data_IF_858922132767
#
_entry.id   IF_858922132767
#
_cell.length_a   1.000
_cell.length_b   1.000
_cell.length_c   1.000
_cell.angle_alpha   90.00
_cell.angle_beta   90.00
_cell.angle_gamma   90.00
#
_symmetry.space_group_name_H-M   'P 1'
#
loop_
_entity.id
_entity.type
_entity.pdbx_description
1 polymer ?
#
# COMPACT_ATOMS: atom_id res chain seq x y z
N UNK A 1 -16.66 6.98 -14.16
CA UNK A 1 -15.25 8.21 -14.55
C UNK A 1 -15.21 9.04 -13.13
N UNK A 2 -16.33 9.35 -13.03
CA UNK A 2 -16.25 11.10 -11.94
C UNK A 2 -16.49 10.81 -10.84
N UNK A 3 -17.60 9.68 -10.42
CA UNK A 3 -17.90 9.01 -9.14
C UNK A 3 -16.96 8.38 -8.46
N UNK A 4 -15.89 8.29 -9.24
CA UNK A 4 -14.64 6.84 -8.96
C UNK A 4 -13.59 7.83 -8.19
N UNK A 5 -13.39 8.90 -9.38
CA UNK A 5 -12.44 10.01 -8.49
C UNK A 5 -12.92 10.55 -7.24
N UNK A 6 -14.29 10.70 -6.95
CA UNK A 6 -14.79 11.51 -6.08
C UNK A 6 -14.49 10.27 -4.11
N UNK A 7 -14.79 9.32 -4.88
CA UNK A 7 -14.49 7.90 -4.02
C UNK A 7 -12.46 7.73 -3.80
N UNK A 8 -11.75 7.84 -4.88
CA UNK A 8 -10.52 7.64 -4.62
C UNK A 8 -9.88 8.93 -3.47
N UNK A 9 -10.77 10.27 -3.65
CA UNK A 9 -10.55 11.35 -2.79
C UNK A 9 -10.58 10.82 -1.06
N UNK A 10 -11.72 10.11 -0.93
CA UNK A 10 -11.75 10.09 0.01
C UNK A 10 -11.55 8.32 1.05
N UNK A 11 -11.24 8.18 0.40
CA UNK A 11 -10.44 6.55 1.01
C UNK A 11 -9.17 7.00 1.13
N UNK A 12 -8.45 6.39 2.05
CA UNK A 12 -8.65 5.61 2.96
C UNK A 12 -9.41 5.96 4.23
N UNK A 13 -9.68 6.99 4.24
CA UNK A 13 -10.14 7.95 5.63
C UNK A 13 -11.46 7.44 6.11
N UNK A 14 -12.71 7.62 4.55
CA UNK A 14 -13.99 7.17 4.86
C UNK A 14 -13.98 6.00 4.15
N UNK A 15 -14.43 4.86 4.92
CA UNK A 15 -15.00 3.77 4.17
C UNK A 15 -16.69 3.21 3.96
N UNK A 16 -17.02 4.16 4.70
CA UNK A 16 -18.79 3.85 3.98
C UNK A 16 -18.49 4.58 2.64
N UNK A 17 -17.99 5.46 2.03
CA UNK A 17 -17.98 5.75 0.35
C UNK A 17 -18.13 4.95 -0.05
N UNK A 18 -17.32 3.98 0.02
CA UNK A 18 -17.25 2.44 -1.12
C UNK A 18 -18.79 1.80 -1.06
N UNK A 19 -19.68 1.92 0.28
CA UNK A 19 -21.01 1.44 0.39
C UNK A 19 -21.73 2.53 -0.86
N UNK A 20 -21.71 3.62 -1.08
CA UNK A 20 -22.40 4.93 -1.36
C UNK A 20 -22.05 4.40 -2.60
N UNK A 21 -21.01 4.71 -3.24
CA UNK A 21 -20.09 4.31 -4.62
C UNK A 21 -20.89 2.89 -5.07
N UNK A 22 -21.16 1.65 -3.84
CA UNK A 22 -21.70 0.50 -4.64
C UNK A 22 -23.24 0.83 -5.20
N UNK A 23 -23.92 1.38 -4.22
CA UNK A 23 -25.66 1.71 -4.26
C UNK A 23 -25.66 2.40 -5.77
N UNK A 24 -24.33 3.43 -6.18
CA UNK A 24 -24.91 4.17 -7.02
C UNK A 24 -24.71 4.25 -8.24
N UNK A 25 -23.52 3.64 -8.38
CA UNK A 25 -22.84 3.56 -9.60
C UNK A 25 -22.99 1.66 -10.44
N UNK A 26 -23.02 2.43 -11.83
CA UNK A 26 -23.46 0.93 -12.44
C UNK A 26 -22.41 -0.28 -12.31
N UNK A 27 -23.24 -1.58 -12.55
CA UNK A 27 -22.37 -2.73 -12.11
C UNK A 27 -20.76 -2.81 -12.67
N UNK A 28 -20.69 -2.82 -13.90
CA UNK A 28 -19.56 -2.63 -14.72
C UNK A 28 -18.49 -1.90 -14.14
N UNK A 29 -18.93 -0.65 -13.57
CA UNK A 29 -17.77 0.71 -12.68
C UNK A 29 -17.59 -0.28 -11.37
N UNK A 30 -18.77 -0.45 -10.60
CA UNK A 30 -18.46 -1.62 -9.46
C UNK A 30 -17.57 -2.20 -9.38
N UNK A 31 -17.31 -3.09 -10.26
CA UNK A 31 -16.20 -4.55 -10.40
C UNK A 31 -15.15 -3.88 -10.98
N UNK A 32 -15.03 -3.00 -12.09
CA UNK A 32 -13.83 -1.95 -12.72
C UNK A 32 -12.88 -1.28 -11.35
N UNK A 33 -13.67 -0.42 -10.31
CA UNK A 33 -13.35 -0.02 -9.41
C UNK A 33 -12.59 -1.16 -8.32
N UNK A 34 -13.28 -1.92 -8.15
CA UNK A 34 -13.01 -2.96 -7.40
C UNK A 34 -11.76 -3.41 -7.44
N UNK A 35 -11.63 -4.11 -8.45
CA UNK A 35 -10.58 -4.41 -9.38
C UNK A 35 -9.33 -3.41 -9.23
N UNK A 36 -9.19 -2.40 -9.31
CA UNK A 36 -8.55 -1.00 -9.71
C UNK A 36 -7.86 -0.66 -8.20
N UNK A 37 -8.78 -0.55 -7.35
CA UNK A 37 -8.96 -0.21 -5.52
C UNK A 37 -8.18 -1.55 -4.91
N UNK A 38 -8.02 -2.74 -5.13
CA UNK A 38 -7.39 -3.53 -4.66
C UNK A 38 -6.38 -4.08 -5.70
N UNK A 39 -5.79 -3.52 -6.56
CA UNK A 39 -4.34 -3.46 -7.14
C UNK A 39 -4.61 -4.01 -8.70
N UNK A 40 -5.33 -4.41 -9.01
CA UNK A 40 -5.07 -5.00 -10.72
C UNK A 40 -5.24 -3.50 -11.51
N UNK A 41 -4.49 -3.48 -12.19
CA UNK A 41 -4.28 -2.08 -13.13
C UNK A 41 -3.82 -2.36 -14.46
N UNK A 42 -4.17 -1.74 -15.50
CA UNK A 42 -3.77 -0.93 -16.79
C UNK A 42 -2.59 -1.45 -17.01
N UNK A 43 -1.77 -1.73 -17.89
CA UNK A 43 -0.21 -1.64 -18.14
C UNK A 43 -0.16 -0.12 -17.90
N UNK A 44 1.19 0.85 -17.65
CA UNK A 44 1.84 1.89 -17.77
C UNK A 44 1.66 1.99 -19.59
N UNK A 45 1.23 3.29 -20.21
CA UNK A 45 1.28 3.42 -21.45
C UNK A 45 2.24 4.77 -21.54
N UNK A 46 2.31 5.57 -21.14
CA UNK A 46 3.31 6.65 -20.85
C UNK A 46 3.79 6.98 -19.41
N UNK A 47 5.07 7.71 -19.57
CA UNK A 47 5.70 8.19 -18.05
C UNK A 47 5.47 9.38 -17.38
N UNK A 48 5.14 9.64 -16.30
CA UNK A 48 4.55 10.66 -15.95
C UNK A 48 5.16 11.97 -16.63
N UNK A 49 6.17 12.37 -16.71
CA UNK A 49 7.21 13.62 -17.16
C UNK A 49 6.59 13.33 -19.03
N UNK A 50 6.58 12.44 -19.77
CA UNK A 50 6.01 12.69 -20.64
C UNK A 50 4.66 13.10 -20.71
N UNK A 51 3.57 13.00 -20.30
CA UNK A 51 2.19 12.73 -19.81
C UNK A 51 2.42 14.69 -19.68
N UNK A 52 3.54 15.12 -18.45
CA UNK A 52 3.42 16.34 -18.44
C UNK A 52 3.44 17.10 -19.43
N UNK A 53 4.54 16.65 -19.84
CA UNK A 53 4.75 17.48 -21.34
C UNK A 53 4.20 17.82 -22.09
N UNK A 54 3.20 16.77 -22.65
CA UNK A 54 2.26 16.56 -24.08
C UNK A 54 1.41 17.73 -22.97
N UNK A 55 0.79 17.92 -21.92
CA UNK A 55 -0.05 18.72 -21.40
C UNK A 55 0.74 20.35 -21.55
N UNK A 56 1.77 20.64 -21.53
CA UNK A 56 2.36 21.46 -21.18
C UNK A 56 2.67 22.33 -22.58
N UNK A 57 2.90 21.09 -23.51
CA UNK A 57 3.14 21.20 -24.81
C UNK A 57 1.50 22.20 -25.59
N UNK A 58 0.16 21.22 -25.14
CA UNK A 58 -0.95 21.92 -25.40
C UNK A 58 -1.30 22.99 -24.74
N UNK A 59 -0.63 23.72 -23.74
CA UNK A 59 -1.44 24.90 -23.14
C UNK A 59 -0.08 26.12 -23.76
N UNK A 60 0.84 25.63 -24.80
CA UNK A 60 1.98 26.47 -25.21
C UNK A 60 3.03 26.87 -23.79
N UNK A 61 3.02 26.24 -22.78
CA UNK A 61 3.33 26.78 -21.42
C UNK A 61 5.15 26.46 -21.46
N UNK A 62 5.53 27.63 -21.24
CA UNK A 62 7.38 27.71 -21.11
C UNK A 62 7.66 26.70 -19.74
N UNK A 63 8.95 26.45 -19.52
CA UNK A 63 9.55 25.62 -18.63
C UNK A 63 9.56 26.54 -17.37
N UNK A 64 9.78 26.97 -17.46
CA UNK A 64 9.50 27.93 -15.78
C UNK A 64 8.57 28.53 -15.17
N UNK A 65 7.24 28.51 -15.95
CA UNK A 65 6.26 28.37 -15.67
C UNK A 65 5.48 27.14 -15.77
N UNK A 66 5.86 26.05 -15.86
CA UNK A 66 6.24 24.58 -15.58
C UNK A 66 6.50 24.23 -14.12
N UNK A 67 8.22 24.63 -14.15
CA UNK A 67 8.48 24.35 -12.91
C UNK A 67 7.66 25.19 -11.62
N UNK A 68 7.78 26.37 -11.38
CA UNK A 68 6.62 27.12 -10.69
C UNK A 68 5.57 26.46 -10.53
N UNK A 69 4.61 25.59 -11.20
CA UNK A 69 3.12 24.96 -11.17
C UNK A 69 3.75 23.69 -10.49
N UNK A 70 4.58 23.13 -10.71
CA UNK A 70 5.22 22.00 -9.83
C UNK A 70 5.61 22.29 -8.61
N UNK A 71 5.98 23.36 -7.86
CA UNK A 71 6.16 23.76 -6.26
C UNK A 71 4.83 24.06 -5.73
N UNK A 72 3.62 24.10 -6.07
CA UNK A 72 2.79 24.01 -5.35
C UNK A 72 1.82 22.69 -5.92
N UNK A 73 1.84 21.74 -6.27
CA UNK A 73 0.94 20.57 -6.58
C UNK A 73 2.16 19.35 -6.38
N UNK A 74 1.56 18.31 -5.49
CA UNK A 74 2.06 17.54 -4.75
C UNK A 74 2.21 16.23 -5.59
N UNK A 75 1.91 16.13 -7.16
CA UNK A 75 2.53 15.47 -7.64
C UNK A 75 2.14 15.72 -9.40
N UNK A 76 3.10 15.33 -10.71
CA UNK A 76 2.82 15.41 -11.74
C UNK A 76 1.58 15.39 -12.24
N UNK A 77 0.71 14.15 -11.93
CA UNK A 77 -0.33 13.36 -12.15
C UNK A 77 -1.18 15.06 -11.89
N UNK A 78 -1.59 15.29 -11.07
CA UNK A 78 -2.06 16.61 -10.38
C UNK A 78 -1.76 17.60 -11.03
N UNK A 79 -0.26 18.42 -11.68
CA UNK A 79 0.06 19.06 -12.07
C UNK A 79 -0.74 19.38 -13.12
N UNK A 80 -0.70 18.58 -14.18
CA UNK A 80 -1.24 17.82 -15.44
C UNK A 80 -2.43 18.26 -15.64
N UNK A 81 -3.28 17.28 -14.64
CA UNK A 81 -4.82 17.66 -14.62
C UNK A 81 -5.44 19.01 -14.50
N UNK A 82 -4.85 20.15 -13.33
CA UNK A 82 -5.12 20.76 -13.32
C UNK A 82 -4.67 22.36 -14.73
N UNK A 83 -3.71 22.17 -15.46
CA UNK A 83 -3.27 22.43 -16.57
C UNK A 83 -4.41 22.51 -17.89
N UNK A 84 -5.13 21.32 -18.00
CA UNK A 84 -5.75 20.76 -18.48
C UNK A 84 -7.58 21.84 -18.72
N UNK A 85 -7.73 22.40 -19.73
CA UNK A 85 -8.89 23.23 -20.30
C UNK A 85 -10.08 22.32 -19.50
N UNK A 86 -11.49 23.03 -19.29
CA UNK A 86 -12.50 22.61 -18.73
C UNK A 86 -13.02 21.37 -19.79
N UNK A 87 -13.22 20.72 -19.07
CA UNK A 87 -14.05 19.44 -19.94
C UNK A 87 -15.27 19.65 -21.00
N UNK A 88 -15.03 19.21 -22.13
CA UNK A 88 -16.39 19.61 -23.10
C UNK A 88 -17.08 18.23 -23.37
N UNK A 89 -18.55 17.97 -23.83
CA UNK A 89 -19.11 16.24 -23.98
C UNK A 89 -19.28 15.82 -22.93
N UNK A 90 -19.84 14.48 -23.26
CA UNK A 90 -20.28 13.44 -22.35
C UNK A 90 -18.58 13.12 -21.65
N UNK A 91 -19.07 12.83 -20.03
CA UNK A 91 -17.83 12.22 -19.29
C UNK A 91 -17.93 10.37 -19.53
N UNK A 92 -16.58 9.61 -20.08
CA UNK A 92 -16.55 8.35 -20.15
C UNK A 92 -16.94 7.79 -19.26
N UNK A 93 -17.40 6.28 -18.70
CA UNK A 93 -17.62 5.65 -17.99
C UNK A 93 -15.98 5.08 -17.34
N UNK A 94 -15.90 4.84 -15.69
CA UNK A 94 -14.88 3.88 -15.47
C UNK A 94 -14.38 2.93 -16.43
N UNK A 95 -15.59 1.84 -16.56
CA UNK A 95 -15.20 0.49 -17.56
C UNK A 95 -14.60 1.47 -18.45
N UNK A 96 -15.57 2.34 -19.68
CA UNK A 96 -14.71 2.46 -20.80
C UNK A 96 -13.34 3.24 -20.75
N UNK A 97 -12.79 4.05 -19.48
CA UNK A 97 -11.98 4.68 -19.37
C UNK A 97 -10.60 3.30 -19.23
N UNK A 98 -11.00 2.21 -18.11
CA UNK A 98 -10.29 1.57 -18.21
C UNK A 98 -9.74 0.46 -19.44
N UNK A 99 -10.94 0.33 -20.76
CA UNK A 99 -10.99 -0.89 -21.19
C UNK A 99 -10.18 0.54 -22.40
N UNK A 100 -10.31 1.40 -22.66
CA UNK A 100 -9.50 2.42 -23.57
C UNK A 100 -7.97 2.30 -23.40
N UNK A 101 -7.55 2.27 -22.00
CA UNK A 101 -6.17 2.18 -21.78
C UNK A 101 -5.47 0.66 -21.78
N UNK A 102 -6.32 0.10 -21.57
CA UNK A 102 -5.76 -1.39 -21.90
C UNK A 102 -5.79 -1.72 -23.17
N UNK A 103 -6.30 -1.04 -24.08
CA UNK A 103 -6.19 -1.48 -25.54
C UNK A 103 -4.91 -0.60 -25.92
N UNK A 104 -4.45 1.03 -25.57
CA UNK A 104 -3.09 2.03 -25.40
C UNK A 104 -2.18 1.12 -25.78
N UNK A 105 -1.19 1.80 -26.64
CA UNK A 105 0.03 1.52 -26.75
C UNK A 105 0.89 2.39 -26.32
N UNK A 106 1.94 2.70 -26.08
CA UNK A 106 2.62 3.90 -26.06
C UNK A 106 2.95 5.01 -27.06
N UNK A 107 2.57 4.37 -28.07
CA UNK A 107 2.54 4.86 -29.24
C UNK A 107 1.30 5.52 -29.93
N UNK A 108 0.12 5.41 -29.37
CA UNK A 108 -1.33 5.61 -29.04
C UNK A 108 -1.54 6.62 -27.81
N UNK A 109 -0.85 6.65 -26.66
CA UNK A 109 -1.23 7.03 -25.45
C UNK A 109 -1.07 8.52 -25.82
N UNK A 110 -0.75 9.08 -26.30
CA UNK A 110 -0.77 11.18 -26.59
C UNK A 110 -2.49 11.15 -27.24
N UNK A 111 -2.53 10.66 -27.79
CA UNK A 111 -4.12 11.01 -28.68
C UNK A 111 -5.02 9.99 -27.60
N UNK A 112 -5.18 9.29 -27.15
CA UNK A 112 -5.75 8.26 -26.33
C UNK A 112 -6.29 9.03 -24.75
N UNK A 113 -5.15 10.02 -24.25
CA UNK A 113 -5.18 10.94 -23.22
C UNK A 113 -5.27 12.30 -23.88
N UNK A 114 -5.12 12.57 -24.98
CA UNK A 114 -5.98 14.08 -24.88
C UNK A 114 -7.38 13.57 -25.22
N UNK A 115 -8.22 12.56 -25.93
CA UNK A 115 -9.43 12.59 -26.10
C UNK A 115 -9.96 12.29 -24.62
N UNK A 116 -9.73 11.26 -23.78
CA UNK A 116 -9.79 11.66 -22.52
C UNK A 116 -10.18 12.74 -21.54
N UNK A 117 -9.13 13.48 -21.80
CA UNK A 117 -8.71 14.83 -21.11
C UNK A 117 -10.07 15.69 -21.23
N UNK A 118 -9.84 15.58 -22.91
CA UNK A 118 -11.14 16.72 -23.30
C UNK A 118 -12.81 16.52 -22.63
N UNK A 119 -12.84 15.39 -21.99
CA UNK A 119 -14.39 15.12 -21.27
C UNK A 119 -14.37 14.48 -20.37
N UNK A 120 -13.53 15.17 -19.10
CA UNK A 120 -12.82 14.50 -17.79
C UNK A 120 -12.37 15.73 -17.08
N UNK A 121 -13.69 16.04 -15.58
CA UNK A 121 -13.21 17.17 -15.18
C UNK A 121 -11.43 16.56 -14.05
N UNK A 122 -10.72 18.20 -13.59
CA UNK A 122 -9.81 17.88 -13.32
C UNK A 122 -9.24 16.80 -12.18
N UNK A 123 -10.45 16.75 -11.59
CA UNK A 123 -10.05 15.25 -10.18
C UNK A 123 -10.11 14.04 -11.36
N UNK A 124 -10.89 13.87 -11.83
CA UNK A 124 -10.92 12.62 -12.75
C UNK A 124 -9.56 12.46 -13.26
N UNK A 125 -9.63 13.67 -14.09
CA UNK A 125 -7.77 13.90 -14.97
C UNK A 125 -6.70 13.34 -13.74
N UNK A 126 -6.45 13.51 -12.95
CA UNK A 126 -5.93 12.92 -11.65
C UNK A 126 -5.56 11.66 -12.20
N UNK A 127 -6.69 10.96 -11.63
CA UNK A 127 -6.65 9.44 -11.54
C UNK A 127 -6.43 8.71 -12.81
N UNK A 128 -7.04 9.40 -14.23
CA UNK A 128 -6.76 9.07 -15.46
C UNK A 128 -5.01 8.84 -15.59
N UNK A 129 -4.27 10.24 -15.14
CA UNK A 129 -3.39 9.97 -15.36
C UNK A 129 -2.04 9.30 -14.69
N UNK A 130 -2.40 8.97 -13.11
CA UNK A 130 -2.12 8.08 -12.15
C UNK A 130 -2.47 6.32 -13.09
N UNK A 131 -3.23 6.29 -13.55
CA UNK A 131 -3.68 4.91 -14.09
C UNK A 131 -2.87 4.60 -15.39
N UNK A 132 -2.69 5.72 -16.27
CA UNK A 132 -1.80 5.85 -17.66
C UNK A 132 -0.27 5.81 -17.22
N UNK A 133 0.06 6.29 -16.51
CA UNK A 133 1.54 6.41 -15.35
C UNK A 133 1.75 5.12 -15.07
N UNK A 134 0.95 3.82 -14.47
CA UNK A 134 1.13 3.44 -13.45
C UNK A 134 1.19 3.78 -12.02
N UNK A 135 1.01 4.69 -11.55
CA UNK A 135 0.98 5.56 -10.34
C UNK A 135 -0.26 5.07 -9.59
N UNK A 136 -0.97 4.86 -10.01
CA UNK A 136 -2.12 4.63 -9.17
C UNK A 136 -1.71 3.69 -8.05
N UNK A 137 -1.81 3.90 -7.19
CA UNK A 137 -2.13 3.34 -5.48
C UNK A 137 -2.98 2.61 -5.42
N UNK A 138 -3.04 1.05 -4.26
CA UNK A 138 -4.01 0.03 -3.95
C UNK A 138 -4.17 1.30 -2.89
N UNK A 139 -5.75 1.41 -2.70
CA UNK A 139 -6.32 2.19 -1.63
C UNK A 139 -6.99 1.26 -0.89
N UNK A 140 -7.47 0.14 -1.16
CA UNK A 140 -7.72 -1.09 -0.27
C UNK A 140 -6.73 -1.77 0.19
N UNK A 141 -6.78 -2.55 0.79
CA UNK A 141 -6.22 -3.76 1.30
C UNK A 141 -6.70 -4.71 -0.07
N UNK A 142 -5.55 -5.59 -0.11
CA UNK A 142 -5.75 -6.75 -0.94
C UNK A 142 -6.71 -7.73 -0.33
N UNK A 143 -7.90 -7.87 -1.03
CA UNK A 143 -8.85 -9.13 -0.41
C UNK A 143 -7.90 -9.94 0.27
N UNK A 144 -7.27 -10.41 1.13
CA UNK A 144 -6.56 -11.51 1.38
C UNK A 144 -7.44 -12.81 0.36
N UNK A 145 -6.66 -13.95 -0.11
CA UNK A 145 -7.05 -14.92 -0.98
C UNK A 145 -8.00 -15.43 0.21
N UNK A 146 -9.12 -15.83 -0.49
CA UNK A 146 -10.21 -16.67 0.96
C UNK A 146 -9.32 -18.11 1.24
N UNK A 147 -8.62 -18.17 1.89
CA UNK A 147 -7.95 -19.15 2.10
C UNK A 147 -8.73 -19.42 3.84
N UNK A 148 -9.38 -20.52 3.26
CA UNK A 148 -10.24 -20.87 5.04
C UNK A 148 -9.89 -21.36 6.07
N UNK A 149 -8.40 -21.24 5.90
CA UNK A 149 -7.62 -21.47 6.73
C UNK A 149 -7.65 -20.75 7.71
N UNK A 150 -7.72 -21.16 9.15
CA UNK A 150 -7.82 -20.40 10.76
C UNK A 150 -6.51 -19.52 10.48
N UNK A 151 -6.43 -18.28 11.10
CA UNK A 151 -4.78 -17.70 11.23
C UNK A 151 -4.25 -18.45 11.99
N UNK A 152 -2.93 -18.44 11.39
CA UNK A 152 -1.58 -19.65 12.06
C UNK A 152 -0.50 -18.27 13.29
N UNK A 153 -0.62 -18.60 13.83
CA UNK A 153 0.34 -18.41 15.23
C UNK A 153 2.03 -18.40 15.50
N UNK A 154 2.25 -17.48 15.39
CA UNK A 154 3.86 -17.56 15.91
C UNK A 154 4.67 -16.95 17.01
N UNK A 155 5.46 -17.65 17.73
CA UNK A 155 5.78 -17.11 18.71
C UNK A 155 7.77 -16.15 18.38
N UNK A 156 7.42 -15.00 18.38
CA UNK A 156 8.25 -13.85 17.45
C UNK A 156 8.97 -13.11 18.68
N UNK A 157 10.69 -12.68 18.43
CA UNK A 157 11.25 -12.07 19.44
C UNK A 157 11.29 -10.59 19.05
N UNK A 158 11.09 -9.56 19.81
CA UNK A 158 11.52 -8.16 19.51
C UNK A 158 13.10 -7.86 19.21
N UNK A 159 13.25 -6.96 18.08
CA UNK A 159 14.61 -6.67 17.56
C UNK A 159 14.41 -5.29 17.63
N UNK A 160 13.34 -4.09 17.14
CA UNK A 160 13.38 -3.34 17.01
C UNK A 160 12.17 -2.46 17.88
N UNK A 161 12.44 -1.32 18.12
CA UNK A 161 10.99 -0.63 18.42
C UNK A 161 11.22 1.06 18.73
N UNK A 162 9.62 1.77 17.78
CA UNK A 162 10.36 3.09 18.00
C UNK A 162 9.05 3.99 18.91
N UNK A 163 9.76 3.90 20.25
CA UNK A 163 8.67 4.57 20.98
C UNK A 163 7.55 5.17 21.22
N UNK A 164 8.05 6.16 20.09
CA UNK A 164 6.60 7.50 19.53
C UNK A 164 5.77 6.79 19.05
N UNK A 165 4.53 6.69 19.23
CA UNK A 165 3.53 5.88 18.62
C UNK A 165 4.05 4.48 18.22
N UNK A 166 3.98 3.72 19.32
CA UNK A 166 4.91 2.36 19.97
C UNK A 166 4.48 1.32 18.25
N UNK A 167 5.56 1.72 17.71
CA UNK A 167 6.20 0.23 16.53
C UNK A 167 7.16 -0.04 16.77
N UNK A 168 6.68 -1.68 17.17
CA UNK A 168 7.64 -2.82 17.26
C UNK A 168 8.16 -3.59 15.96
N UNK A 169 9.25 -4.12 15.82
CA UNK A 169 9.60 -5.11 14.55
C UNK A 169 10.16 -6.38 15.24
N UNK A 170 9.51 -7.29 14.68
CA UNK A 170 9.40 -9.12 15.00
C UNK A 170 10.00 -9.59 14.23
N UNK A 171 10.70 -10.56 15.01
CA UNK A 171 11.80 -11.22 14.10
C UNK A 171 11.31 -12.79 14.55
N UNK A 172 11.95 -13.98 13.80
CA UNK A 172 12.04 -15.38 13.62
C UNK A 172 13.59 -15.65 13.43
N UNK A 173 13.94 -16.90 14.53
CA UNK A 173 15.18 -17.26 14.39
C UNK A 173 15.52 -18.14 12.78
N UNK A 174 17.03 -17.66 12.83
CA UNK A 174 17.31 -18.33 11.13
C UNK A 174 19.05 -18.48 11.76
N UNK A 175 19.27 -19.99 11.47
CA UNK A 175 21.14 -20.10 11.87
C UNK A 175 21.53 -19.19 12.99
N UNK A 176 20.68 -18.93 14.51
CA UNK A 176 21.13 -18.61 15.11
C UNK A 176 20.88 -16.88 15.40
N UNK A 177 20.69 -16.34 14.16
CA UNK A 177 20.44 -14.81 14.16
C UNK A 177 18.84 -14.76 13.85
N UNK A 178 18.10 -13.62 14.48
CA UNK A 178 17.13 -13.19 14.17
C UNK A 178 16.75 -12.23 13.41
N UNK A 179 15.67 -12.61 12.30
CA UNK A 179 15.33 -12.39 11.09
C UNK A 179 14.40 -11.87 11.07
N UNK A 180 14.20 -10.20 10.63
CA UNK A 180 13.10 -9.53 10.95
C UNK A 180 11.93 -9.89 9.36
N UNK A 181 10.58 -9.92 10.52
CA UNK A 181 9.71 -10.74 9.81
C UNK A 181 8.41 -9.48 9.15
N UNK A 182 8.19 -8.59 10.15
CA UNK A 182 7.23 -8.03 10.20
C UNK A 182 7.41 -6.39 11.38
N UNK A 183 6.33 -5.72 11.01
CA UNK A 183 6.67 -4.51 11.79
C UNK A 183 5.59 -4.26 12.09
N UNK A 184 4.66 -4.22 13.43
CA UNK A 184 3.25 -4.55 13.98
C UNK A 184 3.09 -2.81 15.32
N UNK A 185 2.03 -2.25 14.95
CA UNK A 185 1.39 -0.88 16.50
C UNK A 185 1.63 -2.42 17.39
N UNK A 186 2.24 -1.92 18.57
CA UNK A 186 2.22 -2.43 20.31
C UNK A 186 1.40 -1.89 20.87
N UNK A 187 0.06 -2.65 20.47
CA UNK A 187 -1.41 -1.88 21.41
C UNK A 187 -1.51 -2.54 22.56
N UNK A 188 -0.86 -3.31 23.27
CA UNK A 188 -1.34 -4.81 24.64
C UNK A 188 -1.28 -3.28 25.69
N UNK A 189 -1.83 -4.01 26.50
CA UNK A 189 -2.40 -3.52 27.72
C UNK A 189 -0.88 -3.29 28.93
N UNK A 190 0.03 -4.38 28.16
CA UNK A 190 1.83 -4.62 29.27
C UNK A 190 2.55 -2.56 28.61
N UNK A 191 2.17 -2.80 27.40
CA UNK A 191 3.11 -1.71 26.61
C UNK A 191 3.51 -0.87 27.90
N UNK A 192 3.05 -0.35 28.66
CA UNK A 192 4.04 0.87 29.75
C UNK A 192 4.84 -0.20 30.00
N UNK A 193 4.83 -1.62 30.77
CA UNK A 193 5.66 -2.65 31.14
C UNK A 193 7.04 -2.42 30.06
N UNK A 194 6.46 -2.58 28.66
CA UNK A 194 7.77 -2.86 28.02
C UNK A 194 8.58 -1.88 27.16
N UNK A 195 7.95 -0.76 27.58
CA UNK A 195 8.39 0.53 27.08
C UNK A 195 9.19 0.95 28.25
N UNK A 196 8.98 0.73 29.57
CA UNK A 196 9.71 0.63 30.51
C UNK A 196 10.81 -0.24 30.44
N UNK A 197 11.08 -1.57 29.86
CA UNK A 197 11.87 -2.62 29.83
C UNK A 197 12.75 -1.84 28.35
N UNK A 198 12.42 -1.65 27.25
CA UNK A 198 12.89 -0.62 26.31
C UNK A 198 13.78 0.42 26.37
N UNK A 199 13.63 1.02 27.83
CA UNK A 199 14.35 2.39 28.45
C UNK A 199 15.93 1.67 28.79
N UNK A 200 15.56 0.83 29.69
CA UNK A 200 17.11 0.49 30.24
C UNK A 200 17.70 -0.96 29.46
N UNK A 201 17.32 -1.23 28.50
CA UNK A 201 17.57 -2.38 27.60
C UNK A 201 18.02 -2.17 25.96
N UNK A 202 18.06 -0.29 25.70
CA UNK A 202 18.26 0.09 24.18
C UNK A 202 19.99 -0.12 23.90
N UNK A 203 20.17 -1.31 22.85
CA UNK A 203 21.60 -1.58 22.72
C UNK A 203 22.14 -0.33 21.45
N UNK A 204 21.12 0.33 20.61
CA UNK A 204 21.71 1.20 19.65
C UNK A 204 20.58 2.33 19.29
N UNK A 205 20.70 3.25 18.67
CA UNK A 205 19.63 4.29 18.95
C UNK A 205 19.81 4.78 17.50
N UNK A 206 18.70 4.64 16.44
CA UNK A 206 18.58 5.19 15.23
C UNK A 206 17.83 5.94 14.40
N UNK A 207 18.05 7.47 14.75
CA UNK A 207 16.97 8.64 14.92
C UNK A 207 15.53 8.23 15.67
N UNK A 208 14.27 8.17 15.37
CA UNK A 208 13.57 7.54 16.43
C UNK A 208 13.13 6.10 17.02
N UNK A 209 14.02 5.27 16.12
CA UNK A 209 14.35 3.85 16.43
C UNK A 209 15.12 3.00 17.03
N UNK A 210 14.52 2.69 17.96
CA UNK A 210 15.83 1.90 19.05
C UNK A 210 15.93 0.27 18.61
N UNK A 211 17.15 -0.26 18.40
CA UNK A 211 17.40 -1.63 18.78
C UNK A 211 17.63 -2.35 20.09
N UNK A 212 17.13 -3.53 20.47
CA UNK A 212 17.01 -3.83 21.91
C UNK A 212 18.00 -5.03 21.68
N UNK A 213 18.14 -5.87 23.07
CA UNK A 213 18.12 -7.70 22.80
C UNK A 213 16.87 -7.84 22.58
N UNK A 214 17.13 -9.33 21.22
CA UNK A 214 16.03 -9.92 21.38
C UNK A 214 15.77 -11.13 22.42
N UNK A 215 15.05 -10.19 23.72
CA UNK A 215 14.68 -10.99 24.77
C UNK A 215 13.29 -10.97 24.84
N UNK A 216 12.68 -10.11 24.19
CA UNK A 216 10.89 -10.07 24.75
C UNK A 216 10.68 -11.16 23.60
N UNK A 217 9.48 -11.91 24.44
CA UNK A 217 8.73 -12.75 23.05
C UNK A 217 7.59 -12.32 23.02
N UNK A 218 6.87 -12.42 21.79
CA UNK A 218 5.10 -12.05 21.24
C UNK A 218 4.83 -13.49 20.50
N UNK A 219 3.33 -13.10 21.18
CA UNK A 219 2.59 -14.46 20.17
C UNK A 219 2.05 -13.18 18.93
N UNK A 220 1.97 -13.94 17.94
CA UNK A 220 1.16 -12.76 16.82
C UNK A 220 0.51 -13.98 15.59
N UNK A 221 -0.63 -13.80 15.29
CA UNK A 221 -1.23 -14.54 14.35
C UNK A 221 -0.93 -13.81 12.67
N UNK A 222 -1.15 -14.36 11.81
CA UNK A 222 -1.27 -14.41 10.22
C UNK A 222 -2.35 -14.70 9.22
N UNK A 223 -2.83 -14.59 8.52
CA UNK A 223 -3.37 -15.39 7.60
C UNK A 223 -2.92 -16.14 6.74
N UNK A 224 -1.59 -15.72 6.14
CA UNK A 224 -1.01 -16.47 4.50
C UNK A 224 0.44 -16.14 4.45
N UNK A 225 1.04 -16.08 4.02
CA UNK A 225 2.39 -15.45 3.67
C UNK A 225 2.49 -15.57 1.70
N UNK A 226 3.41 -14.05 1.29
CA UNK A 226 3.86 -14.49 -0.27
C UNK A 226 4.93 -14.21 -0.41
N UNK A 227 5.82 -14.77 -1.35
CA UNK A 227 6.98 -14.87 -1.50
C UNK A 227 7.67 -13.13 -1.89
N UNK A 228 8.32 -12.43 -1.62
CA UNK A 228 8.73 -11.02 -1.54
C UNK A 228 10.39 -10.87 -1.39
N UNK A 229 10.66 -11.16 -2.31
CA UNK A 229 12.72 -11.01 -2.84
C UNK A 229 13.30 -9.62 -1.84
N UNK A 230 12.30 -8.72 -1.64
CA UNK A 230 12.61 -7.12 -1.17
C UNK A 230 12.63 -7.48 0.17
N UNK A 231 12.37 -8.28 1.18
CA UNK A 231 12.23 -8.54 2.51
C UNK A 231 13.28 -9.27 2.82
N UNK A 232 13.79 -9.32 4.32
CA UNK A 232 14.91 -10.14 4.55
C UNK A 232 14.53 -11.51 4.81
N UNK A 233 13.39 -12.04 5.54
CA UNK A 233 12.82 -13.14 5.39
C UNK A 233 12.25 -13.72 4.17
N UNK A 234 12.81 -12.66 3.09
CA UNK A 234 12.14 -13.43 1.65
C UNK A 234 10.52 -13.26 1.08
N UNK A 235 9.51 -12.70 2.71
CA UNK A 235 7.98 -13.34 2.85
C UNK A 235 7.36 -11.65 2.76
N UNK A 236 6.26 -11.72 2.55
CA UNK A 236 5.05 -10.49 3.07
C UNK A 236 4.04 -11.61 3.77
N UNK A 237 3.67 -11.02 5.13
CA UNK A 237 2.58 -11.21 5.82
C UNK A 237 1.18 -11.07 5.41
N UNK A 238 0.68 -11.48 5.66
CA UNK A 238 -0.87 -11.20 5.52
C UNK A 238 -1.87 -10.92 6.62
N UNK A 239 -2.16 -10.10 6.41
CA UNK A 239 -3.18 -9.58 8.02
C UNK A 239 -2.46 -9.89 9.53
N UNK A 240 -1.53 -9.67 9.81
CA UNK A 240 -0.71 -9.70 11.18
C UNK A 240 -1.16 -9.47 12.30
N UNK A 241 -1.30 -9.66 13.06
CA UNK A 241 -1.80 -9.21 14.18
C UNK A 241 -1.06 -9.39 15.75
N UNK A 242 -0.32 -8.82 16.61
CA UNK A 242 -0.14 -8.85 17.75
C UNK A 242 -1.04 -9.61 18.50
N UNK A 243 -0.81 -10.79 19.56
CA UNK A 243 -1.74 -11.22 20.09
C UNK A 243 -1.41 -10.76 21.52
N UNK A 244 -0.47 -11.53 21.85
CA UNK A 244 0.51 -10.99 23.21
C UNK A 244 1.62 -11.18 23.66
N UNK A 245 1.62 -10.26 24.59
CA UNK A 245 3.23 -10.72 25.13
C UNK A 245 3.52 -11.96 26.32
N UNK A 246 4.77 -12.74 25.94
CA UNK A 246 4.54 -13.79 26.70
C UNK A 246 6.36 -13.87 27.20
N UNK A 247 6.10 -12.98 28.45
CA UNK A 247 6.80 -12.67 29.93
C UNK A 247 7.55 -14.06 30.37
N UNK A 248 7.27 -15.50 30.35
CA UNK A 248 7.73 -16.41 30.73
C UNK A 248 8.11 -17.19 29.79
N UNK A 249 8.06 -16.78 28.27
CA UNK A 249 8.62 -17.32 27.75
C UNK A 249 10.18 -17.10 26.78
N UNK A 250 11.05 -17.69 27.31
CA UNK A 250 12.49 -17.52 26.66
C UNK A 250 12.67 -17.26 25.42
N UNK A 251 13.89 -16.25 25.10
CA UNK A 251 13.81 -16.30 23.68
C UNK A 251 14.28 -17.45 22.85
N UNK A 252 14.91 -18.44 23.15
CA UNK A 252 15.47 -19.37 22.14
C UNK A 252 14.01 -20.38 22.24
N UNK A 253 12.98 -20.57 23.00
CA UNK A 253 11.92 -20.83 22.49
C UNK A 253 10.62 -20.24 21.42
N UNK A 254 11.23 -18.64 20.66
CA UNK A 254 10.40 -18.15 19.70
C UNK A 254 10.79 -19.41 18.71
N UNK A 255 9.99 -18.93 17.57
CA UNK A 255 9.47 -19.54 16.58
C UNK A 255 11.07 -19.45 15.19
N UNK A 256 11.59 -20.86 14.77
CA UNK A 256 12.42 -20.51 13.90
C UNK A 256 11.75 -20.16 12.42
N UNK A 257 12.49 -19.38 11.66
CA UNK A 257 11.71 -18.70 10.28
C UNK A 257 10.96 -19.49 9.39
N UNK A 258 11.89 -21.20 9.18
CA UNK A 258 10.94 -22.18 8.33
C UNK A 258 9.37 -22.10 8.76
N UNK A 259 8.75 -22.11 10.35
CA UNK A 259 7.96 -21.98 11.26
C UNK A 259 6.66 -20.90 9.29
N UNK A 260 7.09 -20.13 9.16
CA UNK A 260 6.78 -19.16 7.68
C UNK A 260 6.05 -19.96 6.68
N UNK A 261 7.29 -21.13 6.59
CA UNK A 261 6.64 -21.69 5.31
C UNK A 261 6.57 -23.59 5.27
N UNK A 262 5.73 -23.40 6.82
CA UNK A 262 5.52 -24.83 7.09
C UNK A 262 3.70 -24.78 6.65
N UNK A 263 3.53 -25.98 5.75
CA UNK A 263 1.83 -25.56 5.94
C UNK A 263 1.12 -26.79 6.59
N UNK A 264 2.06 -27.86 7.74
CA UNK A 264 1.51 -28.78 8.49
C UNK A 264 0.96 -28.12 9.90
N UNK A 265 1.54 -27.05 10.57
CA UNK A 265 0.78 -26.04 11.41
C UNK A 265 1.14 -26.83 13.34
N UNK A 266 1.66 -27.86 12.91
CA UNK A 266 2.38 -28.75 13.86
C UNK A 266 3.68 -28.08 14.61
N UNK A 267 4.04 -28.14 15.91
CA UNK A 267 5.54 -27.90 16.77
C UNK A 267 6.04 -28.58 15.67
N UNK A 268 6.82 -27.60 15.51
CA UNK A 268 8.43 -28.24 14.74
C UNK A 268 9.34 -28.46 15.82
N UNK A 269 8.86 -29.96 16.92
CA UNK A 269 9.59 -30.40 17.85
C UNK A 269 11.11 -30.79 17.44
N UNK A 270 11.95 -29.61 17.93
CA UNK A 270 13.35 -29.60 17.59
C UNK A 270 14.11 -31.08 18.81
#
# INVERSE_FOLDING_TARGET
MIRFAALCAVLPRDKTALATYRAEAPLLDVTTALALLSGKRPRRIAAPDLILAWVAEARDMPDFLLAACREVTNDRAETAALLLPPPTGTPPTLTEVVQTLTLATPLTARATLTSLWARLPPQANIVLNRLAAGSFRTLLPQAAPLTNQPPRTVKAVMTLVQPAGPEITLALWQDGVPVPITRLPLTLPETPAIMAWVRSHTLEKFGPVRKVPAELVFEMDYTTTTPNKRRKCGLDLHQPRLLRWLPDVPPDQADPLARLTDPSGEDIAI
#
